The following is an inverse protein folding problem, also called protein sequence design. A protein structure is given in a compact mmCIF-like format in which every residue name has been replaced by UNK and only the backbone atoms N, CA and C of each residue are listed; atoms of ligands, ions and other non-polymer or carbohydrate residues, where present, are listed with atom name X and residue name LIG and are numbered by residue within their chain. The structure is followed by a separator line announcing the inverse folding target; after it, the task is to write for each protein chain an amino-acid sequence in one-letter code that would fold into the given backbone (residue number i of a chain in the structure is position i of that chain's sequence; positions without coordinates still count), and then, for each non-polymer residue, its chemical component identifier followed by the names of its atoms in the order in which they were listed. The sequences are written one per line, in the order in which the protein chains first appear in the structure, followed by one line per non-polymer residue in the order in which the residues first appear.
data_IF_029371117004
#
_entry.id   IF_029371117004
#
_cell.length_a   1.000
_cell.length_b   1.000
_cell.length_c   1.000
_cell.angle_alpha   90.00
_cell.angle_beta   90.00
_cell.angle_gamma   90.00
#
_symmetry.space_group_name_H-M   'P 1'
#
loop_
_entity.id
_entity.type
_entity.pdbx_description
1 polymer ?
#
# COMPACT_ATOMS: atom_id res chain seq x y z
N UNK A 1 -5.23 29.98 -20.01
CA UNK A 1 -4.93 28.30 -20.14
C UNK A 1 -4.32 27.69 -19.06
N UNK A 2 -5.23 27.05 -18.22
CA UNK A 2 -4.87 26.36 -17.32
C UNK A 2 -4.72 25.02 -18.03
N UNK A 3 -2.99 24.28 -18.56
CA UNK A 3 -2.93 22.90 -18.92
C UNK A 3 -3.22 22.07 -17.96
N UNK A 4 -4.46 21.25 -17.94
CA UNK A 4 -5.03 20.42 -17.51
C UNK A 4 -4.39 18.93 -18.11
N UNK A 5 -3.52 18.97 -17.40
CA UNK A 5 -2.40 17.86 -17.07
C UNK A 5 -2.94 16.54 -16.48
N UNK A 6 -3.90 15.69 -17.82
CA UNK A 6 -4.41 14.42 -17.28
C UNK A 6 -3.08 13.63 -16.29
N UNK A 7 -3.03 13.68 -15.09
CA UNK A 7 -1.87 13.18 -14.21
C UNK A 7 -1.84 11.61 -14.87
N UNK A 8 -0.41 11.31 -15.27
CA UNK A 8 -0.11 10.03 -15.48
C UNK A 8 -1.03 8.70 -15.39
N UNK A 9 -1.82 7.84 -16.11
CA UNK A 9 -2.14 7.04 -14.94
C UNK A 9 -1.58 6.03 -14.77
N UNK A 10 -1.16 5.82 -13.19
CA UNK A 10 -0.25 4.84 -12.48
C UNK A 10 -0.45 3.40 -12.85
N UNK A 11 0.74 3.00 -13.51
CA UNK A 11 0.51 1.23 -13.91
C UNK A 11 0.64 0.59 -12.57
N UNK A 12 -0.37 -0.02 -12.16
CA UNK A 12 -0.56 -1.12 -10.87
C UNK A 12 -0.15 -2.72 -11.08
N UNK A 13 0.60 -3.22 -10.50
CA UNK A 13 0.66 -4.64 -10.55
C UNK A 13 0.58 -5.14 -9.44
N UNK A 14 -0.60 -6.00 -9.20
CA UNK A 14 -0.24 -6.82 -7.98
C UNK A 14 -0.03 -8.61 -8.29
N UNK A 15 1.16 -8.78 -7.61
CA UNK A 15 1.92 -10.05 -7.68
C UNK A 15 1.81 -10.49 -6.63
N UNK A 16 1.76 -12.47 -6.09
CA UNK A 16 2.44 -12.46 -5.46
C UNK A 16 2.61 -14.07 -6.07
N UNK A 17 2.71 -15.27 -5.08
CA UNK A 17 3.76 -16.47 -5.49
C UNK A 17 2.06 -17.17 -4.48
N UNK A 18 1.58 -16.80 -3.58
CA UNK A 18 0.10 -17.24 -3.27
C UNK A 18 -1.04 -17.63 -4.17
N UNK A 19 -1.44 -18.87 -5.08
CA UNK A 19 -2.42 -18.74 -5.50
C UNK A 19 -3.75 -18.23 -5.15
N UNK A 20 -4.23 -18.81 -3.87
CA UNK A 20 -4.98 -18.52 -3.36
C UNK A 20 -5.37 -16.30 -3.08
N UNK A 21 -4.21 -15.98 -2.65
CA UNK A 21 -4.28 -14.31 -2.94
C UNK A 21 -4.64 -14.08 -4.47
N UNK A 22 -3.84 -14.37 -5.59
CA UNK A 22 -3.78 -14.44 -6.62
C UNK A 22 -5.79 -14.30 -7.54
N UNK A 23 -6.04 -15.68 -7.10
CA UNK A 23 -7.50 -15.77 -7.38
C UNK A 23 -8.41 -14.65 -6.84
N UNK A 24 -8.21 -14.49 -5.13
CA UNK A 24 -9.19 -13.42 -4.54
C UNK A 24 -9.11 -12.17 -5.51
N UNK A 25 -7.65 -11.45 -5.47
CA UNK A 25 -7.54 -10.22 -6.08
C UNK A 25 -8.25 -10.13 -7.66
N UNK A 26 -8.40 -11.40 -8.85
CA UNK A 26 -9.31 -11.47 -9.86
C UNK A 26 -10.45 -11.34 -9.35
N UNK A 27 -11.61 -11.92 -8.22
CA UNK A 27 -12.56 -12.08 -8.09
C UNK A 27 -12.69 -10.07 -7.52
N UNK A 28 -11.78 -9.58 -6.73
CA UNK A 28 -12.72 -8.32 -6.04
C UNK A 28 -12.11 -7.79 -7.00
N UNK A 29 -11.07 -7.47 -7.91
CA UNK A 29 -10.45 -6.24 -9.02
C UNK A 29 -11.39 -6.95 -10.18
N UNK A 30 -12.23 -7.81 -10.30
CA UNK A 30 -12.76 -7.80 -11.69
C UNK A 30 -13.44 -6.87 -12.89
N UNK A 31 -13.65 -6.09 -12.22
CA UNK A 31 -14.06 -4.83 -12.91
C UNK A 31 -12.96 -3.51 -12.56
N UNK A 32 -12.16 -3.69 -12.46
CA UNK A 32 -10.83 -2.83 -12.33
C UNK A 32 -9.38 -3.11 -13.63
N UNK A 33 -10.27 -3.26 -14.93
CA UNK A 33 -9.22 -4.13 -15.98
C UNK A 33 -7.93 -2.84 -15.62
N UNK A 34 -7.69 -1.58 -15.68
CA UNK A 34 -6.49 -1.71 -15.36
C UNK A 34 -5.64 -1.96 -14.30
N UNK A 35 -6.14 -2.86 -13.38
CA UNK A 35 -4.89 -3.67 -12.67
C UNK A 35 -4.28 -4.72 -12.83
N UNK A 36 -3.02 -5.20 -13.05
CA UNK A 36 -2.19 -5.86 -13.64
C UNK A 36 -2.54 -7.21 -12.80
N UNK A 37 -2.61 -8.17 -13.09
CA UNK A 37 -3.01 -9.36 -11.41
C UNK A 37 -1.84 -10.28 -12.06
N UNK A 38 -0.60 -10.63 -11.44
CA UNK A 38 0.46 -11.37 -11.71
C UNK A 38 0.17 -12.76 -10.47
N UNK A 39 0.99 -13.87 -11.14
CA UNK A 39 1.33 -15.35 -9.84
C UNK A 39 2.89 -15.06 -10.19
N UNK A 40 3.82 -14.61 -9.48
CA UNK A 40 5.16 -13.91 -9.50
C UNK A 40 5.86 -13.49 -8.46
N UNK A 41 6.88 -13.54 -8.27
CA UNK A 41 7.93 -12.82 -7.30
C UNK A 41 7.82 -11.62 -7.74
N UNK A 42 7.75 -10.75 -6.62
CA UNK A 42 7.68 -9.10 -6.37
C UNK A 42 8.91 -9.25 -7.10
N UNK A 43 10.07 -9.85 -6.85
CA UNK A 43 11.04 -9.35 -7.51
C UNK A 43 11.52 -9.62 -8.85
N UNK A 44 10.21 -9.90 -9.76
CA UNK A 44 10.07 -10.25 -11.08
C UNK A 44 9.55 -9.16 -11.88
N UNK A 45 9.17 -8.19 -11.21
CA UNK A 45 8.37 -6.84 -12.00
C UNK A 45 9.33 -5.50 -12.07
N UNK A 46 9.23 -5.41 -13.06
CA UNK A 46 10.16 -4.22 -13.70
C UNK A 46 8.89 -3.05 -13.24
N UNK A 47 9.21 -1.93 -12.19
CA UNK A 47 8.56 -1.25 -12.23
C UNK A 47 9.34 -0.32 -11.46
N UNK A 48 8.48 1.40 -11.49
CA UNK A 48 9.67 2.27 -10.62
C UNK A 48 9.67 2.10 -9.19
N UNK A 49 8.27 1.43 -8.25
CA UNK A 49 8.47 1.63 -7.30
C UNK A 49 7.71 0.27 -6.37
N UNK A 50 8.61 -0.54 -6.04
CA UNK A 50 7.94 -1.61 -5.07
C UNK A 50 7.62 -1.32 -3.62
N UNK A 51 6.16 -2.02 -3.31
CA UNK A 51 5.29 -1.91 -2.18
C UNK A 51 5.54 -3.37 -1.02
N UNK A 52 6.29 -3.00 0.25
CA UNK A 52 6.21 -3.86 0.97
C UNK A 52 5.75 -3.86 2.11
N UNK A 53 5.11 -4.71 2.52
CA UNK A 53 4.59 -4.71 3.79
C UNK A 53 5.55 -5.05 5.19
N UNK A 54 5.52 -4.63 5.86
CA UNK A 54 6.34 -4.30 7.39
C UNK A 54 5.67 -4.14 8.78
N UNK A 55 6.51 -4.42 9.64
CA UNK A 55 5.93 -3.92 10.93
C UNK A 55 6.17 -2.37 11.19
N UNK A 56 6.27 -1.53 12.16
CA UNK A 56 6.09 -0.44 12.58
C UNK A 56 7.88 0.15 12.69
N UNK A 57 8.18 -0.94 13.12
CA UNK A 57 9.87 -0.93 13.25
C UNK A 57 10.78 -0.68 12.52
N UNK A 58 9.61 -1.38 10.79
CA UNK A 58 10.46 -1.15 9.44
C UNK A 58 11.77 -2.87 9.57
N UNK A 59 11.79 -3.53 10.50
CA UNK A 59 12.07 -4.47 10.62
C UNK A 59 11.69 -5.42 9.12
N UNK A 60 12.62 -5.52 8.47
CA UNK A 60 12.67 -6.82 7.19
C UNK A 60 13.12 -8.03 7.27
N UNK A 61 12.77 -8.61 8.35
CA UNK A 61 13.48 -10.16 8.60
C UNK A 61 12.14 -11.32 8.00
N UNK A 62 11.20 -10.93 7.40
CA UNK A 62 10.25 -12.16 7.24
C UNK A 62 10.16 -12.40 5.98
N UNK A 63 9.15 -13.11 5.28
CA UNK A 63 8.26 -12.85 4.61
C UNK A 63 8.99 -12.38 3.01
N UNK A 64 8.25 -11.40 2.24
CA UNK A 64 8.46 -10.72 1.04
C UNK A 64 9.46 -9.79 1.69
N UNK A 65 9.47 -9.03 3.02
CA UNK A 65 10.65 -8.16 3.06
C UNK A 65 11.88 -8.77 3.06
N UNK A 66 11.80 -10.13 3.66
CA UNK A 66 13.62 -10.67 3.73
C UNK A 66 14.06 -10.90 2.81
N UNK A 67 13.37 -11.23 1.40
CA UNK A 67 13.47 -11.18 -0.01
C UNK A 67 14.06 -10.39 -0.30
N UNK A 68 13.26 -9.03 -0.40
CA UNK A 68 13.55 -7.88 -1.16
C UNK A 68 15.01 -7.34 -0.15
N UNK A 69 14.94 -7.41 1.01
CA UNK A 69 16.30 -6.96 1.59
C UNK A 69 17.57 -7.99 1.07
N UNK A 70 17.32 -9.04 0.39
CA UNK A 70 18.25 -10.38 0.34
C UNK A 70 18.26 -9.56 -1.08
N UNK A 71 17.32 -9.02 -1.64
CA UNK A 71 18.08 -8.92 -3.36
C UNK A 71 18.59 -7.32 -3.31
N UNK A 72 18.24 -5.94 -2.48
CA UNK A 72 18.29 -5.17 -2.81
C UNK A 72 19.70 -4.85 -1.63
N UNK A 73 19.70 -5.56 -0.75
CA UNK A 73 21.01 -5.63 0.08
C UNK A 73 20.46 -4.54 1.47
N UNK A 74 21.15 -5.13 2.35
CA UNK A 74 21.14 -4.62 3.79
C UNK A 74 20.74 -3.40 4.05
N UNK A 75 21.54 -2.45 3.51
CA UNK A 75 21.22 -1.06 3.79
C UNK A 75 19.82 -0.76 3.19
N UNK A 76 19.05 -1.15 2.64
CA UNK A 76 17.46 -0.94 2.07
C UNK A 76 17.01 -0.65 3.48
N UNK A 77 17.17 -1.73 4.47
CA UNK A 77 16.78 -1.65 5.91
C UNK A 77 17.41 -0.60 6.98
N UNK A 78 18.17 -0.06 7.05
CA UNK A 78 18.76 0.72 7.30
C UNK A 78 17.79 2.17 7.00
N UNK A 79 17.88 2.36 5.43
CA UNK A 79 17.30 3.74 5.00
C UNK A 79 15.46 3.59 4.72
N UNK A 80 14.75 2.71 5.31
CA UNK A 80 13.67 2.58 5.77
C UNK A 80 13.32 3.10 7.22
N UNK A 81 14.62 2.37 8.03
CA UNK A 81 14.59 2.67 9.57
C UNK A 81 14.45 4.21 9.78
N UNK A 82 15.49 4.84 8.85
CA UNK A 82 16.04 6.26 8.88
C UNK A 82 14.86 7.00 8.93
N UNK A 83 14.26 6.57 7.80
CA UNK A 83 13.28 7.04 7.12
C UNK A 83 11.71 7.40 8.47
N UNK A 84 11.71 6.05 8.60
CA UNK A 84 10.82 6.15 10.11
C UNK A 84 11.19 7.01 11.01
N UNK A 85 12.73 6.79 11.83
CA UNK A 85 12.70 7.77 12.77
C UNK A 85 12.71 9.10 13.09
N UNK A 86 12.92 9.70 11.06
CA UNK A 86 12.87 11.09 10.63
C UNK A 86 11.61 11.62 10.48
N UNK A 87 10.76 10.67 10.10
CA UNK A 87 9.72 11.21 9.80
C UNK A 87 8.42 10.76 10.73
N UNK A 88 8.83 9.89 11.29
CA UNK A 88 7.79 9.12 12.37
C UNK A 88 8.03 8.74 13.93
N UNK A 89 9.16 9.80 14.18
CA UNK A 89 9.46 9.30 15.81
C UNK A 89 10.00 8.47 16.43
N UNK A 90 10.66 7.34 14.88
CA UNK A 90 10.45 5.92 15.62
C UNK A 90 9.85 4.52 15.57
N UNK A 91 8.58 4.93 15.24
CA UNK A 91 7.44 3.86 14.94
C UNK A 91 6.91 4.56 13.95
N UNK A 92 6.26 3.75 12.56
CA UNK A 92 5.61 4.05 11.59
C UNK A 92 4.17 3.49 12.08
N UNK A 93 3.00 4.14 12.08
CA UNK A 93 1.98 3.67 12.48
C UNK A 93 1.37 3.05 11.37
N UNK A 94 0.18 2.20 11.60
CA UNK A 94 -0.42 1.39 10.22
C UNK A 94 -1.58 2.38 9.43
N UNK A 95 -1.75 2.74 8.16
CA UNK A 95 -2.19 3.66 7.93
C UNK A 95 -1.37 4.97 7.42
N UNK A 96 0.33 4.43 7.65
CA UNK A 96 1.61 5.37 7.23
C UNK A 96 2.35 4.76 5.96
N UNK A 97 3.51 5.34 5.69
CA UNK A 97 4.07 4.92 4.80
C UNK A 97 5.03 5.71 4.69
N UNK A 98 6.66 5.31 4.14
CA UNK A 98 7.75 5.71 4.24
C UNK A 98 8.10 5.17 2.47
N UNK A 99 8.60 6.05 1.84
CA UNK A 99 9.05 5.91 0.44
C UNK A 99 10.06 6.34 0.45
N UNK A 100 11.22 5.43 0.24
CA UNK A 100 13.02 5.49 0.23
C UNK A 100 13.21 5.29 -1.45
N UNK A 101 14.62 6.00 -1.72
CA UNK A 101 15.25 5.34 -2.70
C UNK A 101 15.79 3.58 -2.54
N UNK A 102 15.78 2.64 -3.17
CA UNK A 102 16.24 1.54 -3.05
C UNK A 102 17.68 1.27 -3.09
N UNK A 103 18.54 2.12 -4.17
CA UNK A 103 19.87 1.95 -4.70
C UNK A 103 19.84 1.30 -5.96
N UNK A 104 19.09 0.86 -5.93
CA UNK A 104 18.79 -0.13 -7.54
C UNK A 104 18.15 0.67 -8.89
N UNK A 105 18.28 0.49 -10.19
CA UNK A 105 17.82 1.21 -11.65
C UNK A 105 16.29 0.80 -11.34
N UNK A 106 16.02 -0.19 -10.96
CA UNK A 106 14.75 -0.89 -10.95
C UNK A 106 14.34 -1.68 -9.58
N UNK A 107 13.49 -2.22 -9.06
CA UNK A 107 12.62 -0.80 -8.37
C UNK A 107 13.39 0.52 -8.37
N UNK A 108 12.88 1.64 -8.38
CA UNK A 108 14.11 2.67 -7.92
C UNK A 108 13.40 3.51 -6.29
N UNK A 109 12.56 2.86 -6.23
CA UNK A 109 11.85 2.85 -4.65
C UNK A 109 11.42 2.08 -4.00
N UNK A 110 11.49 2.34 -2.61
CA UNK A 110 10.85 0.68 -2.09
C UNK A 110 9.53 1.94 -1.14
N UNK A 111 8.60 1.65 -1.18
CA UNK A 111 7.14 1.93 -0.71
C UNK A 111 7.40 0.88 0.95
N UNK A 112 7.63 1.28 1.88
CA UNK A 112 7.30 0.25 2.99
C UNK A 112 5.88 0.96 3.84
N UNK A 113 5.13 -0.14 3.67
CA UNK A 113 3.77 0.40 5.13
C UNK A 113 3.40 -1.14 5.81
N UNK A 114 3.48 -0.33 6.83
CA UNK A 114 3.08 -1.14 8.26
C UNK A 114 1.96 -2.01 8.09
N UNK A 115 1.33 -2.91 8.15
CA UNK A 115 0.28 -4.14 8.51
C UNK A 115 0.04 -4.65 9.80
N UNK A 116 1.01 -4.45 10.54
CA UNK A 116 0.76 -4.72 12.10
C UNK A 116 2.14 -4.07 12.79
N UNK A 117 1.95 -3.81 14.04
CA UNK A 117 2.77 -3.19 15.15
C UNK A 117 3.86 -3.80 14.92
N UNK A 118 4.02 -5.18 15.15
CA UNK A 118 4.93 -6.18 15.61
C UNK A 118 4.77 -7.11 15.01
N UNK A 119 5.87 -7.91 14.67
CA UNK A 119 6.24 -8.57 13.82
C UNK A 119 4.98 -9.86 14.56
N UNK A 120 4.45 -10.56 13.41
CA UNK A 120 3.89 -11.88 13.37
C UNK A 120 2.03 -11.41 14.49
N UNK A 121 1.83 -10.67 14.36
CA UNK A 121 0.56 -9.75 15.24
C UNK A 121 -0.55 -10.79 13.78
N UNK A 122 -1.98 -11.02 14.42
CA UNK A 122 -2.98 -11.54 14.22
C UNK A 122 -3.44 -10.52 13.34
N UNK A 123 -3.87 -9.56 12.78
CA UNK A 123 -4.50 -8.76 11.75
C UNK A 123 -6.03 -9.14 10.99
N UNK A 124 -6.30 -10.46 11.33
CA UNK A 124 -7.35 -11.19 10.09
C UNK A 124 -8.72 -10.47 10.80
N UNK A 125 -8.94 -9.56 11.64
CA UNK A 125 -10.20 -8.67 11.91
C UNK A 125 -9.81 -7.67 12.13
N UNK A 126 -8.77 -7.05 11.37
CA UNK A 126 -8.49 -5.25 11.47
C UNK A 126 -8.62 -4.55 9.99
N UNK A 127 -8.40 -3.55 9.84
CA UNK A 127 -8.23 -3.18 8.67
C UNK A 127 -7.31 -2.39 7.96
N UNK A 128 -6.31 -3.07 8.70
CA UNK A 128 -4.64 -3.01 8.95
C UNK A 128 -4.34 -2.98 7.34
N UNK A 129 -5.01 -4.12 6.46
CA UNK A 129 -4.72 -4.08 5.41
C UNK A 129 -5.31 -2.75 4.51
N UNK A 130 -6.61 -2.31 4.57
CA UNK A 130 -6.85 -1.44 3.79
C UNK A 130 -6.17 0.38 3.67
N UNK A 131 -5.84 0.33 5.16
CA UNK A 131 -5.32 1.28 5.68
C UNK A 131 -3.29 1.14 5.23
N UNK A 132 -2.72 0.32 5.09
CA UNK A 132 -1.83 0.04 4.68
C UNK A 132 -1.46 0.38 2.94
N UNK A 133 -2.72 -0.22 2.39
CA UNK A 133 -2.83 0.00 0.41
C UNK A 133 -3.07 1.42 0.68
N UNK A 134 -3.95 1.94 1.26
CA UNK A 134 -3.69 3.37 0.53
C UNK A 134 -2.80 4.06 0.95
N UNK A 135 -2.33 3.94 2.06
CA UNK A 135 -0.77 4.61 2.52
C UNK A 135 0.23 4.18 1.66
N UNK A 136 0.24 3.49 0.92
CA UNK A 136 1.27 3.32 -0.36
C UNK A 136 1.07 4.06 -1.09
N UNK A 137 -0.22 3.76 -1.93
CA UNK A 137 -0.74 4.77 -2.54
C UNK A 137 -0.23 5.81 -2.69
N UNK A 138 -0.95 6.78 -1.71
CA UNK A 138 -0.47 7.70 -0.77
C UNK A 138 1.06 8.47 -1.08
N UNK A 139 1.78 7.44 -1.04
CA UNK A 139 3.38 7.99 -0.43
C UNK A 139 3.96 7.72 -2.08
N UNK A 140 2.94 7.19 -3.29
CA UNK A 140 3.23 7.71 -4.24
C UNK A 140 2.62 8.66 -4.72
N UNK A 141 1.92 9.02 -4.07
CA UNK A 141 1.10 10.69 -4.68
C UNK A 141 2.40 11.91 -4.25
N UNK A 142 2.63 11.60 -2.56
CA UNK A 142 3.61 12.17 -1.98
C UNK A 142 5.21 12.41 -3.00
N UNK A 143 5.25 11.38 -3.43
CA UNK A 143 6.83 11.07 -4.20
C UNK A 143 6.65 12.21 -5.34
N UNK A 144 5.32 11.72 -6.21
CA UNK A 144 5.28 12.68 -7.16
C UNK A 144 5.21 14.12 -7.14
N UNK A 145 4.71 14.54 -5.95
CA UNK A 145 4.56 15.88 -5.79
C UNK A 145 5.93 16.65 -5.69
N UNK A 146 6.63 15.75 -5.29
CA UNK A 146 8.26 16.16 -4.89
C UNK A 146 9.20 16.14 -6.13
N UNK A 147 9.00 15.27 -6.84
CA UNK A 147 9.58 14.81 -8.30
C UNK A 147 8.04 14.14 -9.37
N UNK A 148 7.85 15.13 -9.67
CA UNK A 148 7.13 14.59 -11.15
C UNK A 148 7.14 13.42 -11.90
N UNK A 149 6.25 12.48 -12.02
CA UNK A 149 6.15 11.24 -12.68
C UNK A 149 7.58 10.70 -12.24
N UNK A 150 8.44 10.49 -10.84
CA UNK A 150 9.13 9.77 -10.00
C UNK A 150 8.43 8.53 -10.36
N UNK A 151 7.51 7.83 -9.58
CA UNK A 151 6.73 7.00 -9.74
C UNK A 151 5.77 6.82 -10.78
N UNK A 152 6.27 5.82 -12.28
CA UNK A 152 4.79 6.12 -13.10
C UNK A 152 4.06 4.63 -12.87
N UNK A 153 4.86 3.76 -12.13
CA UNK A 153 4.23 2.00 -12.47
C UNK A 153 4.93 1.79 -10.96
N UNK A 154 3.90 0.65 -10.00
CA UNK A 154 3.82 0.38 -9.06
C UNK A 154 3.54 -1.18 -8.24
N UNK A 155 4.74 -2.43 -7.84
CA UNK A 155 4.05 -3.25 -7.57
C UNK A 155 3.55 -3.82 -6.02
N UNK A 156 2.41 -4.82 -6.22
CA UNK A 156 2.07 -4.74 -4.75
C UNK A 156 2.31 -6.18 -4.70
N UNK A 157 2.07 -6.91 -3.12
CA UNK A 157 2.00 -8.05 -2.90
C UNK A 157 1.10 -8.29 -1.71
N UNK A 158 0.25 -9.51 -2.16
CA UNK A 158 -0.65 -10.04 -0.14
C UNK A 158 -0.16 -9.11 0.42
N UNK A 159 -0.77 -8.08 1.13
CA UNK A 159 -1.02 -7.42 2.80
C UNK A 159 -1.30 -8.29 3.52
N UNK A 160 -0.96 -8.53 4.98
CA UNK A 160 -1.16 -9.61 5.75
C UNK A 160 -1.92 -10.98 5.81
N UNK A 161 -1.61 -11.71 4.24
CA UNK A 161 -2.22 -12.73 4.04
C UNK A 161 -1.04 -14.07 4.73
N UNK A 162 -0.19 -13.99 5.00
CA UNK A 162 1.33 -15.07 5.34
C UNK A 162 0.91 -14.95 6.80
N UNK A 163 1.45 -13.54 7.50
CA UNK A 163 2.26 -13.75 9.11
C UNK A 163 0.96 -13.39 9.70
N UNK A 164 0.23 -12.16 9.26
CA UNK A 164 -0.94 -11.32 9.66
C UNK A 164 -3.04 -12.40 9.54
N UNK A 165 -2.79 -13.68 9.25
CA UNK A 165 -3.60 -14.37 9.12
C UNK A 165 -4.73 -14.08 8.13
N UNK A 166 -4.61 -13.22 7.77
CA UNK A 166 -6.06 -12.44 6.88
C UNK A 166 -6.03 -13.14 5.77
N UNK A 167 -7.48 -14.34 5.93
CA UNK A 167 -7.70 -14.73 4.68
C UNK A 167 -7.50 -14.08 2.98
N UNK A 168 -7.14 -14.58 2.04
CA UNK A 168 -7.13 -14.21 0.87
C UNK A 168 -7.51 -13.46 0.29
N UNK A 169 -9.10 -14.12 0.47
CA UNK A 169 -10.87 -13.29 -0.22
C UNK A 169 -10.72 -11.66 0.88
N UNK A 170 -10.65 -11.71 2.13
CA UNK A 170 -10.56 -10.34 3.06
C UNK A 170 -9.46 -9.60 2.84
N UNK A 171 -8.27 -10.39 2.54
CA UNK A 171 -7.02 -9.47 1.66
C UNK A 171 -7.05 -8.85 0.60
N UNK A 172 -7.75 -9.67 -0.38
CA UNK A 172 -8.18 -8.83 -1.96
C UNK A 172 -9.31 -8.19 -1.77
N UNK A 173 -10.25 -7.91 -0.91
CA UNK A 173 -11.25 -7.10 -0.52
C UNK A 173 -10.93 -5.65 0.20
N UNK A 174 -9.75 -6.35 1.06
CA UNK A 174 -9.25 -4.65 1.84
C UNK A 174 -8.45 -4.25 0.89
N UNK A 175 -7.77 -4.52 0.39
CA UNK A 175 -6.85 -3.64 -0.96
C UNK A 175 -7.52 -3.13 -1.99
N UNK A 176 -8.66 -3.91 -2.48
CA UNK A 176 -9.32 -2.70 -2.93
C UNK A 176 -9.91 -1.61 -2.90
N UNK A 177 -10.51 -1.75 -1.75
CA UNK A 177 -11.30 -0.58 -0.54
C UNK A 177 -9.85 0.35 -0.50
N UNK A 178 -8.25 0.34 -0.31
CA UNK A 178 -7.40 1.31 -0.22
C UNK A 178 -7.33 1.60 -1.43
N UNK A 179 -7.02 0.61 -2.97
CA UNK A 179 -6.79 1.30 -3.60
C UNK A 179 -8.24 2.13 -4.84
N UNK A 180 -9.07 1.73 -4.40
CA UNK A 180 -10.03 2.59 -4.88
C UNK A 180 -10.42 4.20 -3.94
N UNK A 181 -10.08 3.75 -3.12
CA UNK A 181 -9.72 5.20 -2.21
C UNK A 181 -8.59 6.61 -2.45
N UNK A 182 -7.36 5.52 -3.09
CA UNK A 182 -6.35 6.00 -3.96
C UNK A 182 -6.90 7.21 -5.13
N UNK A 183 -7.66 6.39 -6.38
CA UNK A 183 -7.72 6.63 -7.32
C UNK A 183 -9.00 8.18 -6.88
N UNK A 184 -9.38 7.86 -6.03
CA UNK A 184 -10.54 9.27 -6.47
C UNK A 184 -10.12 10.57 -5.36
N UNK A 185 -9.06 10.01 -5.02
CA UNK A 185 -8.39 10.93 -3.81
C UNK A 185 -6.75 11.06 -3.30
N UNK A 186 -6.46 12.48 -3.03
CA UNK A 186 -4.76 12.20 -2.71
C UNK A 186 -5.22 13.59 -1.06
N UNK A 187 -5.04 12.70 -0.17
CA UNK A 187 -4.55 13.46 1.38
C UNK A 187 -3.24 14.66 1.61
N UNK A 188 -3.41 15.17 2.75
CA UNK A 188 -2.83 15.68 3.04
C UNK A 188 -1.91 15.73 3.60
N UNK A 189 -2.16 14.75 4.28
CA UNK A 189 -1.46 13.43 5.88
C UNK A 189 -2.00 12.06 5.89
N UNK A 190 -1.08 11.49 6.48
CA UNK A 190 -1.61 10.16 6.59
C UNK A 190 -2.53 9.97 7.94
N UNK A 191 -2.96 11.09 8.91
CA UNK A 191 -3.90 11.14 9.79
C UNK A 191 -5.14 11.25 9.39
N UNK A 192 -5.11 12.17 8.09
CA UNK A 192 -6.45 12.35 7.73
C UNK A 192 -7.05 10.96 6.86
N UNK A 193 -5.96 10.48 6.26
CA UNK A 193 -6.80 9.16 5.65
C UNK A 193 -6.72 8.34 6.45
N UNK A 194 -6.04 8.06 7.84
CA UNK A 194 -6.40 7.23 8.54
C UNK A 194 -7.68 7.36 9.20
N UNK A 195 -8.14 8.69 9.94
CA UNK A 195 -9.39 9.02 10.11
C UNK A 195 -10.47 9.10 9.22
N UNK A 196 -10.03 9.39 7.76
CA UNK A 196 -11.33 8.80 6.70
C UNK A 196 -11.64 7.47 6.81
N UNK A 197 -10.55 6.70 6.48
CA UNK A 197 -10.44 5.18 6.61
C UNK A 197 -11.74 4.27 8.03
N UNK A 198 -11.28 4.81 8.77
CA UNK A 198 -11.32 4.33 10.32
C UNK A 198 -13.22 5.10 10.81
N UNK A 199 -13.45 5.84 10.50
CA UNK A 199 -15.09 6.92 10.25
C UNK A 199 -15.43 6.42 9.51
N UNK A 200 -15.34 5.52 8.08
CA UNK A 200 -16.27 5.26 7.09
C UNK A 200 -16.43 3.39 7.63
N UNK A 201 -15.34 2.64 7.98
CA UNK A 201 -15.15 1.14 8.32
C UNK A 201 -15.22 1.12 9.75
N UNK A 202 -15.62 1.63 10.57
CA UNK A 202 -16.20 1.70 12.47
C UNK A 202 -16.71 0.10 12.50
N UNK A 203 -17.69 -0.39 10.60
CA UNK A 203 -18.40 -1.49 11.60
C UNK A 203 -18.38 -2.29 10.16
N UNK A 204 -17.05 -2.71 9.91
CA UNK A 204 -16.59 -3.51 8.59
C UNK A 204 -16.94 -4.91 9.61
N UNK A 205 -16.87 -5.01 10.89
CA UNK A 205 -17.09 -6.35 11.79
C UNK A 205 -18.30 -6.70 11.18
N UNK A 206 -19.28 -6.25 10.74
CA UNK A 206 -20.66 -5.77 10.84
C UNK A 206 -21.35 -6.38 9.12
N UNK A 207 -20.27 -6.34 8.37
CA UNK A 207 -20.22 -6.38 6.86
C UNK A 207 -19.97 -7.70 6.45
N UNK A 208 -20.72 -8.52 5.91
CA UNK A 208 -20.91 -9.72 5.46
C UNK A 208 -19.53 -10.56 5.32
N UNK A 209 -19.02 -11.40 5.83
CA UNK A 209 -17.30 -11.93 5.25
C UNK A 209 -17.44 -12.05 3.84
N UNK A 210 -16.49 -11.08 2.64
CA UNK A 210 -16.10 -11.02 2.02
C UNK A 210 -16.86 -10.16 0.72
N UNK A 211 -18.00 -9.09 1.88
CA UNK A 211 -18.12 -7.91 0.82
C UNK A 211 -16.72 -6.84 0.60
N UNK A 212 -16.50 -6.01 -0.72
CA UNK A 212 -15.42 -5.21 -0.59
C UNK A 212 -16.52 -4.01 -0.12
N UNK A 213 -15.92 -3.13 0.64
CA UNK A 213 -16.49 -1.58 1.20
C UNK A 213 -15.71 -0.47 0.31
N UNK A 214 -16.26 0.23 -0.57
CA UNK A 214 -16.36 1.52 -0.95
C UNK A 214 -15.86 2.39 -0.33
N UNK A 215 -14.89 3.43 0.09
CA UNK A 215 -14.48 4.49 0.81
C UNK A 215 -15.27 5.69 0.27
N UNK A 216 -15.93 6.25 0.80
CA UNK A 216 -16.37 7.45 0.07
C UNK A 216 -15.44 8.54 0.67
N UNK A 217 -14.81 9.46 -0.46
CA UNK A 217 -13.85 10.42 -0.52
C UNK A 217 -14.48 11.71 1.03
N UNK A 218 -13.70 12.64 1.76
CA UNK A 218 -14.31 13.71 2.15
C UNK A 218 -14.78 14.38 1.29
N UNK A 219 -15.79 15.02 1.71
CA UNK A 219 -16.15 15.96 0.66
C UNK A 219 -14.98 17.41 0.90
N UNK A 220 -14.79 17.35 -0.33
CA UNK A 220 -13.33 18.62 -0.11
C UNK A 220 -14.22 20.25 0.26
N UNK A 221 -13.30 20.95 1.04
CA UNK A 221 -13.72 22.07 1.66
C UNK A 221 -14.13 22.91 0.70
N UNK A 222 -15.06 23.45 0.78
CA UNK A 222 -15.56 24.24 -0.47
C UNK A 222 -14.72 25.79 -0.15
N UNK A 223 -13.84 25.96 -1.28
CA UNK A 223 -13.38 27.38 -1.04
C UNK A 223 -14.02 28.48 -1.28
N UNK A 224 -14.74 28.87 0.33
CA UNK A 224 -14.82 30.07 0.35
C UNK A 224 -14.20 31.28 -0.10
N UNK A 225 -14.47 31.85 -1.25
CA UNK A 225 -14.11 32.98 -2.14
C UNK A 225 -14.17 34.39 -1.08
#
# INVERSE_FOLDING_TARGET
MTDNRVQPRLRVVLTDLNAQVVQAWRAAFADTPEIEIRRGSILDEDVDAWVTPTNSRGRMDGGVDAVIKRHLGAGIQLRVQRAIRDGFAGGLPVGSAVCVPSGAQKPRFLISTPTMEQSSQDVGHTLNVALACAAAFQAVHRQNRVAPGSIRSVALVGMGAQTGRVPAQVCANLMWTGYTLFNDHCFDSYDDLRSTVVGQLTDIDSAPAGTRVRIVPPARPGFRH
#
